data_IF_422604998089
#
_entry.id   IF_422604998089
#
_cell.length_a   1.000
_cell.length_b   1.000
_cell.length_c   1.000
_cell.angle_alpha   90.00
_cell.angle_beta   90.00
_cell.angle_gamma   90.00
#
_symmetry.space_group_name_H-M   'P 1'
#
loop_
_entity.id
_entity.type
_entity.pdbx_description
1 polymer ?
#
# COMPACT_ATOMS: atom_id res chain seq x y z
N UNK A 1 -4.38 -17.39 -19.90
CA UNK A 1 -4.52 -17.71 -18.36
C UNK A 1 -3.30 -16.84 -17.66
N UNK A 2 -3.39 -15.92 -17.28
CA UNK A 2 -1.95 -15.17 -16.99
C UNK A 2 -1.56 -15.36 -15.82
N UNK A 3 -1.98 -15.62 -14.45
CA UNK A 3 -2.11 -15.71 -12.92
C UNK A 3 -0.64 -16.88 -13.22
N UNK A 4 -1.21 -17.80 -13.73
CA UNK A 4 0.43 -18.99 -13.60
C UNK A 4 1.47 -18.24 -14.14
N UNK A 5 1.27 -17.78 -15.34
CA UNK A 5 2.56 -17.19 -16.14
C UNK A 5 3.26 -16.26 -14.73
N UNK A 6 2.62 -15.31 -14.36
CA UNK A 6 3.13 -14.59 -13.07
C UNK A 6 3.54 -14.99 -11.87
N UNK A 7 2.92 -16.23 -11.24
CA UNK A 7 3.49 -16.87 -10.42
C UNK A 7 4.64 -17.93 -10.34
N UNK A 8 4.77 -18.21 -11.74
CA UNK A 8 6.03 -18.59 -12.42
C UNK A 8 7.30 -17.81 -12.33
N UNK A 9 6.85 -17.07 -13.22
CA UNK A 9 8.08 -15.43 -13.23
C UNK A 9 8.60 -15.43 -11.41
N UNK A 10 7.51 -15.11 -10.99
CA UNK A 10 8.08 -14.37 -9.17
C UNK A 10 8.88 -15.32 -8.70
N UNK A 11 8.59 -17.06 -9.18
CA UNK A 11 9.43 -18.09 -8.28
C UNK A 11 10.66 -18.14 -8.64
N UNK A 12 10.74 -17.39 -10.25
CA UNK A 12 12.02 -17.36 -11.04
C UNK A 12 12.83 -16.55 -10.29
N UNK A 13 12.52 -15.39 -10.07
CA UNK A 13 12.94 -13.96 -9.94
C UNK A 13 13.18 -14.38 -8.43
N UNK A 14 12.57 -14.94 -8.06
CA UNK A 14 12.44 -14.53 -6.15
C UNK A 14 12.41 -13.02 -5.02
N UNK A 15 11.75 -12.57 -5.88
CA UNK A 15 11.75 -11.01 -5.05
C UNK A 15 12.78 -10.85 -4.10
N UNK A 16 13.33 -10.09 -3.25
CA UNK A 16 13.41 -9.55 -2.04
C UNK A 16 12.32 -8.30 -1.75
N UNK A 17 11.40 -9.16 -0.48
CA UNK A 17 10.48 -7.84 -0.29
C UNK A 17 10.61 -7.62 0.89
N UNK A 18 10.88 -6.19 1.11
CA UNK A 18 10.91 -5.50 2.34
C UNK A 18 9.58 -5.19 2.85
N UNK A 19 9.19 -5.70 3.82
CA UNK A 19 7.68 -5.40 5.00
C UNK A 19 8.10 -4.52 6.20
N UNK A 20 7.73 -3.33 6.09
CA UNK A 20 7.55 -2.17 7.00
C UNK A 20 5.65 -2.91 7.78
N UNK A 21 5.92 -3.60 8.41
CA UNK A 21 4.19 -3.97 8.34
C UNK A 21 3.99 -4.15 10.31
N UNK A 22 2.45 -4.20 10.42
CA UNK A 22 2.32 -4.76 11.78
C UNK A 22 2.48 -5.51 12.62
N UNK A 23 3.03 -5.82 14.03
CA UNK A 23 3.41 -6.86 14.58
C UNK A 23 2.51 -7.90 14.78
N UNK A 24 0.99 -7.79 14.27
CA UNK A 24 -0.20 -8.99 14.38
C UNK A 24 0.18 -9.88 13.19
N UNK A 25 0.55 -9.36 12.34
CA UNK A 25 0.83 -10.25 10.89
C UNK A 25 2.10 -10.54 10.43
N UNK A 26 3.00 -9.78 11.09
CA UNK A 26 4.51 -10.36 10.53
C UNK A 26 5.03 -11.37 10.70
N UNK A 27 4.89 -12.37 11.43
CA UNK A 27 5.38 -13.68 11.04
C UNK A 27 4.53 -14.46 9.95
N UNK A 28 2.97 -14.34 9.72
CA UNK A 28 2.24 -14.74 8.66
C UNK A 28 2.36 -14.10 7.45
N UNK A 29 2.86 -13.08 7.35
CA UNK A 29 3.25 -12.64 5.90
C UNK A 29 4.99 -12.76 6.02
N UNK A 30 5.91 -13.33 6.56
CA UNK A 30 6.55 -13.93 5.90
C UNK A 30 6.75 -15.39 5.62
N UNK A 31 5.87 -15.65 6.29
CA UNK A 31 5.66 -17.01 5.89
C UNK A 31 4.75 -17.40 4.54
N UNK A 32 3.94 -16.17 4.24
CA UNK A 32 2.91 -15.99 2.75
C UNK A 32 3.63 -15.67 1.81
N UNK A 33 5.17 -14.97 1.99
CA UNK A 33 5.95 -14.90 1.33
C UNK A 33 6.65 -15.68 0.72
N UNK A 34 7.32 -16.72 1.76
CA UNK A 34 8.07 -17.93 1.59
C UNK A 34 7.62 -19.02 0.81
N UNK A 35 6.26 -19.00 1.14
CA UNK A 35 5.55 -19.80 0.44
C UNK A 35 4.93 -20.03 -0.89
N UNK A 36 4.83 -18.47 -1.42
CA UNK A 36 4.46 -18.26 -2.82
C UNK A 36 5.74 -18.22 -3.28
N UNK A 37 7.25 -18.37 -3.03
CA UNK A 37 8.38 -18.39 -3.51
C UNK A 37 9.22 -16.94 -3.56
N UNK A 38 8.93 -16.33 -2.77
CA UNK A 38 9.60 -14.69 -2.66
C UNK A 38 10.47 -14.55 -1.34
N UNK A 39 11.07 -13.26 -1.13
CA UNK A 39 11.92 -13.38 -0.48
C UNK A 39 11.71 -12.47 0.66
N UNK A 40 11.25 -12.97 2.30
CA UNK A 40 10.78 -11.84 3.23
C UNK A 40 11.63 -10.85 3.47
N UNK A 41 11.92 -9.83 4.07
CA UNK A 41 12.61 -9.23 5.07
C UNK A 41 12.09 -7.96 6.09
N UNK A 42 12.10 -7.96 6.97
CA UNK A 42 11.21 -7.42 7.89
C UNK A 42 12.03 -6.67 8.36
N UNK A 43 12.75 -5.47 8.54
CA UNK A 43 13.60 -4.39 8.62
C UNK A 43 13.05 -2.94 8.59
N UNK A 44 13.21 -2.58 9.73
CA UNK A 44 12.03 -1.18 9.75
C UNK A 44 12.89 0.13 11.24
N UNK A 45 14.28 -0.54 11.35
CA UNK A 45 14.53 0.23 11.68
C UNK A 45 15.61 1.88 10.81
N UNK A 46 15.40 2.85 11.31
CA UNK A 46 15.61 4.30 10.08
C UNK A 46 17.10 3.87 9.84
N UNK A 47 17.86 3.60 11.03
CA UNK A 47 19.42 3.57 10.41
C UNK A 47 19.92 2.72 9.32
N UNK A 48 18.95 1.25 9.26
CA UNK A 48 18.95 0.33 8.18
C UNK A 48 18.12 0.48 7.19
N UNK A 49 17.50 1.76 7.35
CA UNK A 49 16.10 1.87 5.75
C UNK A 49 16.91 1.82 4.54
N UNK A 50 18.34 2.80 4.22
CA UNK A 50 18.65 2.73 3.17
C UNK A 50 19.46 1.77 2.53
N UNK A 51 20.08 1.01 3.46
CA UNK A 51 21.00 -0.16 3.05
C UNK A 51 19.73 -1.43 2.26
N UNK A 52 18.41 -1.31 3.20
CA UNK A 52 17.66 -2.74 3.03
C UNK A 52 16.65 -2.41 1.84
N UNK A 53 16.58 -0.90 1.37
CA UNK A 53 15.60 -0.80 0.26
C UNK A 53 16.61 -0.73 -0.97
N UNK A 54 17.58 -0.49 -0.69
CA UNK A 54 18.57 -0.31 -2.08
C UNK A 54 18.72 -1.73 -2.78
N UNK A 55 18.92 -2.95 -2.06
CA UNK A 55 18.91 -4.27 -2.02
C UNK A 55 17.30 -4.47 -2.46
N UNK A 56 16.29 -4.46 -1.77
CA UNK A 56 15.36 -4.89 -1.85
C UNK A 56 14.35 -4.60 -3.66
N UNK A 57 13.27 -5.38 -3.83
CA UNK A 57 13.31 -5.45 -5.18
C UNK A 57 11.47 -4.48 -5.08
N UNK A 58 10.85 -4.70 -4.10
CA UNK A 58 9.65 -4.18 -3.70
C UNK A 58 9.68 -3.48 -2.23
N UNK A 59 8.94 -2.57 -1.69
CA UNK A 59 8.99 -2.46 -0.30
C UNK A 59 7.09 -2.64 -0.19
N UNK A 60 6.74 -3.01 1.23
CA UNK A 60 5.71 -3.33 1.45
C UNK A 60 5.33 -2.23 2.77
N UNK A 61 4.25 -1.23 2.92
CA UNK A 61 4.04 -0.53 4.36
C UNK A 61 2.71 -1.04 4.57
N UNK A 62 2.32 -1.32 5.69
CA UNK A 62 1.14 -1.18 6.39
C UNK A 62 1.08 -1.17 7.62
N UNK A 63 0.06 -0.30 7.97
CA UNK A 63 -0.30 0.66 9.31
C UNK A 63 -1.12 -0.19 9.90
N UNK A 64 -0.85 -1.53 10.52
CA UNK A 64 -1.54 -2.44 11.38
C UNK A 64 -1.74 -1.88 12.63
N UNK A 65 -0.53 -1.56 13.39
CA UNK A 65 -0.25 -1.00 14.66
C UNK A 65 0.98 0.08 14.60
N UNK A 66 0.20 0.98 14.30
CA UNK A 66 1.33 2.25 14.31
C UNK A 66 1.62 2.80 15.40
N UNK A 67 2.98 3.08 15.99
CA UNK A 67 3.35 4.11 16.39
C UNK A 67 4.36 5.44 15.92
N UNK A 68 4.78 5.91 16.80
CA UNK A 68 5.37 7.46 15.89
C UNK A 68 6.92 7.64 15.31
N UNK A 69 7.31 6.05 15.76
CA UNK A 69 8.82 5.83 15.47
C UNK A 69 8.17 5.34 13.83
N UNK A 70 7.23 3.84 14.05
CA UNK A 70 6.78 3.14 12.71
C UNK A 70 6.40 4.21 12.00
N UNK A 71 5.93 5.60 11.93
CA UNK A 71 5.41 6.59 10.97
C UNK A 71 6.42 7.30 10.59
N UNK A 72 7.50 7.55 11.32
CA UNK A 72 8.61 8.13 10.98
C UNK A 72 9.61 7.01 10.22
N UNK A 73 9.82 5.75 10.27
CA UNK A 73 10.20 5.13 9.71
C UNK A 73 9.90 4.88 8.50
N UNK A 74 8.28 4.78 8.28
CA UNK A 74 7.92 4.53 6.93
C UNK A 74 8.02 5.74 6.26
N UNK A 75 7.77 6.99 6.47
CA UNK A 75 7.74 8.04 5.58
C UNK A 75 8.95 7.98 5.43
N UNK A 76 10.04 8.14 5.53
CA UNK A 76 11.84 7.65 5.53
C UNK A 76 11.65 6.77 4.31
N UNK A 77 11.01 5.73 4.83
CA UNK A 77 10.95 4.47 3.63
C UNK A 77 10.62 4.71 2.31
N UNK A 78 9.85 5.37 2.51
CA UNK A 78 8.84 5.54 0.41
C UNK A 78 9.95 6.75 -0.08
N UNK A 79 10.55 7.58 0.90
CA UNK A 79 11.24 8.92 0.37
C UNK A 79 12.15 8.08 -0.42
N UNK A 80 13.12 7.11 0.34
CA UNK A 80 14.19 6.85 0.10
C UNK A 80 13.24 5.34 -1.04
N UNK A 81 12.81 5.33 -1.36
CA UNK A 81 11.99 4.02 -2.12
C UNK A 81 11.78 4.73 -3.72
N UNK A 82 11.42 5.83 -3.25
CA UNK A 82 11.31 6.51 -4.62
C UNK A 82 12.47 7.18 -5.55
N UNK A 83 13.65 7.57 -4.75
CA UNK A 83 15.46 7.87 -5.20
C UNK A 83 15.98 6.72 -5.70
N UNK A 84 15.11 5.34 -4.74
CA UNK A 84 16.10 4.02 -6.01
C UNK A 84 14.82 3.45 -6.64
N UNK A 85 14.03 3.94 -7.20
CA UNK A 85 12.97 3.74 -8.15
C UNK A 85 12.07 2.49 -7.37
N UNK A 86 12.03 1.94 -6.85
CA UNK A 86 11.48 0.86 -5.76
C UNK A 86 9.69 1.03 -5.91
N UNK A 87 9.37 -0.13 -6.57
CA UNK A 87 7.76 -0.15 -6.34
C UNK A 87 7.52 -0.18 -4.67
N UNK A 88 6.26 0.97 -4.23
CA UNK A 88 5.92 0.75 -3.23
C UNK A 88 4.67 0.21 -2.92
N UNK A 89 4.27 -0.46 -2.02
CA UNK A 89 2.49 -0.99 -1.69
C UNK A 89 2.14 -0.56 -0.60
N UNK A 90 1.63 0.34 -0.26
CA UNK A 90 0.38 0.44 0.96
C UNK A 90 -0.86 -0.09 1.27
N UNK A 91 -0.57 -0.68 2.42
CA UNK A 91 -2.04 -1.24 3.25
C UNK A 91 -2.65 -0.26 3.94
N UNK A 92 -3.41 0.37 4.30
CA UNK A 92 -4.08 1.56 5.28
C UNK A 92 -4.97 1.22 5.63
N UNK A 93 -4.55 -0.02 6.74
CA UNK A 93 -5.22 -0.58 7.46
C UNK A 93 -6.13 -0.08 9.09
N UNK A 94 -7.45 0.23 8.87
CA UNK A 94 -7.89 1.13 9.66
C UNK A 94 -8.09 2.56 9.34
N UNK A 95 -8.00 3.07 8.75
CA UNK A 95 -8.03 3.99 7.93
C UNK A 95 -9.65 4.33 7.79
N UNK A 96 -9.77 5.53 8.30
CA UNK A 96 -11.44 5.57 8.78
C UNK A 96 -11.79 5.72 10.12
N UNK A 97 -11.19 4.60 10.78
CA UNK A 97 -11.91 4.43 12.12
C UNK A 97 -10.64 5.03 13.31
N UNK A 98 -10.10 5.77 12.93
CA UNK A 98 -9.50 7.00 13.63
C UNK A 98 -8.28 8.05 12.87
N UNK A 99 -8.79 9.06 13.10
CA UNK A 99 -7.96 10.47 12.53
C UNK A 99 -6.63 9.59 12.36
N UNK A 100 -6.12 9.60 13.12
CA UNK A 100 -4.46 9.12 13.54
C UNK A 100 -4.08 7.99 11.90
N UNK A 101 -4.60 6.85 12.11
CA UNK A 101 -4.78 6.21 11.06
C UNK A 101 -4.83 6.80 9.52
N UNK A 102 -5.80 7.20 9.24
CA UNK A 102 -6.44 7.71 8.10
C UNK A 102 -5.15 9.10 7.83
N UNK A 103 -4.55 10.23 8.88
CA UNK A 103 -3.90 11.04 8.53
C UNK A 103 -2.36 10.58 8.33
N UNK A 104 -2.40 9.44 9.14
CA UNK A 104 -1.03 8.64 8.47
C UNK A 104 -0.81 8.14 7.11
N UNK A 105 -1.78 7.47 6.81
CA UNK A 105 -2.10 6.97 5.77
C UNK A 105 -2.19 7.66 4.25
N UNK A 106 -2.89 9.05 4.70
CA UNK A 106 -2.69 10.64 3.57
C UNK A 106 -1.28 10.86 3.70
N UNK A 107 -0.19 11.38 4.65
CA UNK A 107 0.92 11.31 4.66
C UNK A 107 1.81 10.61 4.39
N UNK A 108 2.05 9.27 4.13
CA UNK A 108 2.57 8.20 3.48
C UNK A 108 2.21 8.58 1.77
N UNK A 109 1.25 8.60 1.17
CA UNK A 109 0.58 8.70 0.13
C UNK A 109 1.32 10.01 -0.48
N UNK A 110 1.11 10.84 -0.01
CA UNK A 110 1.76 12.39 -0.11
C UNK A 110 3.45 12.20 -0.38
N UNK A 111 3.82 11.85 0.55
CA UNK A 111 5.66 11.47 0.72
C UNK A 111 6.25 11.00 -0.63
N UNK A 112 5.67 10.21 -1.42
CA UNK A 112 6.66 9.66 -2.31
C UNK A 112 5.73 8.72 -3.06
N UNK A 113 6.35 7.89 -4.18
CA UNK A 113 5.28 7.24 -5.04
C UNK A 113 4.63 5.99 -4.69
N UNK A 114 4.08 6.24 -4.80
CA UNK A 114 2.59 4.71 -4.30
C UNK A 114 2.54 4.11 -5.27
N UNK A 115 3.21 2.53 -5.43
CA UNK A 115 2.12 2.10 -7.10
C UNK A 115 1.28 1.40 -6.74
N UNK A 116 0.93 0.79 -5.90
CA UNK A 116 -0.31 -0.06 -5.44
C UNK A 116 -0.91 0.71 -3.98
N UNK A 117 -1.91 1.02 -3.78
CA UNK A 117 -2.66 1.38 -2.90
C UNK A 117 -4.04 -0.21 -2.84
N UNK A 118 -3.93 -0.99 -1.44
CA UNK A 118 -4.70 -1.66 -1.31
C UNK A 118 -5.05 -1.64 0.07
N UNK A 119 -7.14 -1.50 -0.23
CA UNK A 119 -7.73 -1.57 1.32
C UNK A 119 -9.12 -2.09 0.27
N UNK A 120 -9.64 -2.38 2.01
CA UNK A 120 -10.89 -2.83 1.58
C UNK A 120 -12.32 -1.37 1.35
N UNK A 121 -13.25 -1.28 1.40
CA UNK A 121 -14.52 -0.49 0.70
C UNK A 121 -14.09 0.94 1.54
N UNK A 122 -14.54 0.47 2.83
CA UNK A 122 -14.59 1.35 4.21
C UNK A 122 -13.30 2.74 4.18
N UNK A 123 -11.93 1.89 4.04
CA UNK A 123 -10.79 2.41 4.47
C UNK A 123 -10.48 3.16 3.29
N UNK A 124 -10.79 2.45 1.84
CA UNK A 124 -10.43 3.21 0.52
C UNK A 124 -11.54 4.72 0.63
N UNK A 125 -12.61 4.20 0.93
CA UNK A 125 -13.73 5.29 0.93
C UNK A 125 -13.38 6.69 1.89
N UNK A 126 -12.83 5.87 3.00
CA UNK A 126 -12.35 6.89 4.05
C UNK A 126 -10.81 7.81 3.48
N UNK A 127 -10.28 7.51 2.88
CA UNK A 127 -9.35 8.22 2.34
C UNK A 127 -9.44 9.43 1.22
N UNK A 128 -10.33 8.65 0.20
CA UNK A 128 -11.32 9.71 -0.64
C UNK A 128 -11.83 10.94 -0.29
N UNK A 129 -13.04 10.59 1.02
CA UNK A 129 -13.62 11.51 1.47
C UNK A 129 -12.32 12.73 2.32
N UNK A 130 -11.48 12.43 2.66
CA UNK A 130 -11.05 13.24 3.64
C UNK A 130 -10.05 13.77 2.42
N UNK A 131 -9.25 13.23 1.79
CA UNK A 131 -8.77 14.22 0.73
C UNK A 131 -9.82 15.23 -0.22
N UNK A 132 -10.75 14.84 -0.63
CA UNK A 132 -11.83 15.09 -1.18
C UNK A 132 -12.24 16.68 -0.61
N UNK A 133 -12.59 16.68 0.54
CA UNK A 133 -12.41 17.92 1.58
C UNK A 133 -11.50 18.69 1.33
N UNK A 134 -9.99 18.37 1.28
CA UNK A 134 -9.25 19.14 1.95
C UNK A 134 -9.06 19.84 0.36
N UNK A 135 -9.42 19.40 -0.79
CA UNK A 135 -9.69 20.21 -2.45
C UNK A 135 -10.15 20.83 -1.92
N UNK A 136 -11.79 21.21 -1.14
CA UNK A 136 -12.62 21.67 -1.27
C UNK A 136 -13.52 20.97 -2.93
N UNK A 137 -13.26 20.01 -3.06
CA UNK A 137 -14.25 19.44 -3.99
C UNK A 137 -15.69 19.00 -3.75
N UNK A 138 -16.75 19.85 -4.00
CA UNK A 138 -17.97 18.67 -3.71
C UNK A 138 -18.02 18.05 -4.48
N UNK A 139 -17.59 16.87 -4.20
CA UNK A 139 -17.93 15.40 -5.20
C UNK A 139 -18.85 14.81 -4.11
N UNK A 140 -19.73 15.54 -4.10
CA UNK A 140 -21.13 14.88 -3.46
C UNK A 140 -21.21 13.76 -3.40
N UNK A 141 -21.17 12.49 -2.61
CA UNK A 141 -21.84 11.41 -1.77
C UNK A 141 -21.73 10.07 -3.09
N UNK A 142 -20.68 9.26 -2.70
CA UNK A 142 -20.64 8.20 -3.08
C UNK A 142 -19.97 7.59 -4.48
N UNK A 143 -18.91 6.82 -4.36
CA UNK A 143 -18.81 5.81 -5.41
C UNK A 143 -19.41 4.35 -4.46
N UNK A 144 -21.06 4.52 -5.28
CA UNK A 144 -21.84 3.17 -4.50
C UNK A 144 -21.50 2.30 -4.53
N UNK A 145 -20.59 1.67 -5.10
CA UNK A 145 -19.98 0.03 -4.97
C UNK A 145 -18.22 0.48 -5.10
N UNK A 146 -17.93 -0.61 -5.01
CA UNK A 146 -16.57 -1.10 -4.42
C UNK A 146 -15.17 -0.52 -5.90
N UNK A 147 -16.52 -0.69 -7.56
CA UNK A 147 -15.52 -0.11 -8.58
C UNK A 147 -15.18 1.11 -8.60
N UNK A 148 -16.31 1.73 -7.89
CA UNK A 148 -16.18 3.29 -8.29
C UNK A 148 -14.88 3.51 -7.68
N UNK A 149 -14.96 3.39 -6.24
CA UNK A 149 -13.66 3.31 -5.21
C UNK A 149 -12.24 3.36 -5.79
N UNK A 150 -12.40 1.85 -6.75
CA UNK A 150 -11.20 2.01 -7.01
C UNK A 150 -10.87 2.68 -7.91
N UNK A 151 -11.81 3.21 -9.10
CA UNK A 151 -11.31 4.13 -10.20
C UNK A 151 -10.78 5.46 -9.55
N UNK A 152 -11.64 5.90 -8.31
CA UNK A 152 -11.72 7.24 -7.71
C UNK A 152 -10.04 7.48 -7.28
N UNK A 153 -9.94 6.26 -6.52
CA UNK A 153 -8.42 6.17 -5.51
C UNK A 153 -7.70 6.05 -6.50
N UNK A 154 -7.79 5.34 -7.36
CA UNK A 154 -6.74 5.33 -8.57
C UNK A 154 -6.21 6.75 -9.22
N UNK A 155 -7.52 7.25 -9.48
CA UNK A 155 -7.25 8.93 -9.93
C UNK A 155 -7.10 10.02 -8.82
N UNK A 156 -7.25 9.90 -7.56
CA UNK A 156 -7.18 11.18 -6.84
C UNK A 156 -5.78 10.96 -6.37
N UNK A 157 -5.25 9.58 -6.12
CA UNK A 157 -4.10 9.26 -5.14
C UNK A 157 -2.80 8.89 -6.47
N UNK A 158 -3.38 8.63 -7.92
CA UNK A 158 -2.45 8.63 -8.70
C UNK A 158 -1.21 7.64 -8.62
N UNK A 159 -2.47 6.05 -8.27
CA UNK A 159 -1.55 5.05 -7.77
C UNK A 159 -2.62 3.74 -8.65
N UNK A 160 -2.39 2.63 -8.75
CA UNK A 160 -3.30 1.72 -9.14
C UNK A 160 -3.54 1.44 -7.59
N UNK A 161 -5.11 1.24 -7.51
CA UNK A 161 -5.59 1.15 -6.48
C UNK A 161 -6.55 -0.49 -6.52
N UNK A 162 -6.52 -1.03 -5.38
CA UNK A 162 -7.10 -2.71 -5.16
C UNK A 162 -8.03 -2.58 -3.81
N UNK A 163 -9.25 -2.72 -4.29
CA UNK A 163 -10.57 -2.33 -3.23
C UNK A 163 -10.95 -4.29 -2.94
N UNK A 164 -10.56 -4.50 -2.08
CA UNK A 164 -10.82 -5.75 -1.67
C UNK A 164 -12.43 -6.09 -0.87
N UNK A 165 -12.26 -7.55 -0.96
CA UNK A 165 -14.15 -7.84 -0.32
C UNK A 165 -14.63 -9.21 -0.70
N UNK A 166 -15.63 -9.00 -0.65
CA UNK A 166 -16.15 -10.70 -1.48
C UNK A 166 -15.98 -10.62 -3.19
N UNK A 167 -15.83 -9.55 -3.75
CA UNK A 167 -15.22 -9.46 -5.09
C UNK A 167 -14.30 -8.44 -4.61
N UNK A 168 -12.96 -8.89 -5.52
CA UNK A 168 -11.91 -7.49 -5.65
C UNK A 168 -11.75 -6.86 -6.94
N UNK A 169 -11.83 -5.81 -7.02
CA UNK A 169 -11.47 -4.46 -8.20
C UNK A 169 -10.04 -4.00 -7.79
N UNK A 170 -9.63 -3.78 -8.75
CA UNK A 170 -8.62 -3.10 -9.30
C UNK A 170 -8.50 -2.00 -10.64
N UNK A 171 -7.98 -0.81 -10.00
CA UNK A 171 -7.99 0.00 -10.94
C UNK A 171 -6.63 1.20 -11.41
N UNK A 172 -6.76 1.26 -12.39
CA UNK A 172 -5.46 2.41 -13.02
C UNK A 172 -5.77 3.93 -13.00
N UNK A 173 -6.69 4.24 -12.75
CA UNK A 173 -7.68 4.88 -13.36
C UNK A 173 -7.92 5.34 -14.54
N UNK A 174 -7.97 4.44 -15.38
CA UNK A 174 -8.48 4.32 -16.79
C UNK A 174 -9.10 2.53 -17.33
N UNK A 175 -8.83 1.73 -16.82
CA UNK A 175 -9.64 0.40 -16.28
C UNK A 175 -9.54 0.31 -15.66
N UNK A 176 -10.84 -1.35 -15.34
CA UNK A 176 -11.25 -1.93 -13.68
C UNK A 176 -11.52 -3.08 -14.14
N UNK A 177 -10.74 -3.61 -13.46
CA UNK A 177 -10.25 -5.50 -13.55
C UNK A 177 -11.19 -6.09 -12.45
#
# INVERSE_FOLDING_TARGET
>A
MEIGLYLKKLRECRPLVQNITNFVVMNTTANALLAIGASPVMAHAVDELEDMINIADALVINIGTLDERWVDSMLRAVKIAKEYEKPVVLDPVGAGATRYRTSTALKILESGEIYILRGNYSEMKALIGEKSRTRGVDSAESGKDAKDIAMRASDIFNTVAAVTGKRDYVSDGNKIY
#
